data_IF_608301367569
#
_entry.id   IF_608301367569
#
_cell.length_a   1.000
_cell.length_b   1.000
_cell.length_c   1.000
_cell.angle_alpha   90.00
_cell.angle_beta   90.00
_cell.angle_gamma   90.00
#
_symmetry.space_group_name_H-M   'P 1'
#
loop_
_entity.id
_entity.type
_entity.pdbx_description
1 polymer ?
#
# COMPACT_ATOMS: atom_id res chain seq x y z
N UNK A 1 -7.42 40.70 -10.34
CA UNK A 1 -6.60 39.39 -11.53
C UNK A 1 -7.71 38.30 -10.75
N UNK A 2 -8.78 38.02 -11.77
CA UNK A 2 -9.50 37.03 -11.84
C UNK A 2 -8.65 35.59 -11.52
N UNK A 3 -8.68 35.30 -10.19
CA UNK A 3 -7.99 33.88 -10.27
C UNK A 3 -8.83 33.07 -10.80
N UNK A 4 -7.90 32.50 -11.56
CA UNK A 4 -8.92 31.55 -12.52
C UNK A 4 -8.99 30.08 -11.84
N UNK A 5 -10.26 29.62 -11.09
CA UNK A 5 -10.31 28.31 -10.95
C UNK A 5 -9.58 27.14 -11.28
N UNK A 6 -9.07 26.41 -10.75
CA UNK A 6 -7.85 25.08 -11.34
C UNK A 6 -9.63 24.28 -11.57
N UNK A 7 -9.24 23.59 -13.00
CA UNK A 7 -10.24 22.91 -13.12
C UNK A 7 -10.65 21.09 -11.84
N UNK A 8 -11.31 21.15 -11.74
CA UNK A 8 -11.89 19.71 -10.69
C UNK A 8 -11.47 18.52 -11.34
N UNK A 9 -10.76 18.41 -9.69
CA UNK A 9 -10.35 17.11 -10.04
C UNK A 9 -11.61 15.89 -9.26
N UNK A 10 -11.71 14.76 -10.17
CA UNK A 10 -13.13 13.78 -9.25
C UNK A 10 -12.00 12.85 -8.78
N UNK A 11 -12.48 12.36 -7.72
CA UNK A 11 -12.15 11.11 -6.76
C UNK A 11 -13.26 9.83 -6.67
N UNK A 12 -12.57 8.12 -7.73
CA UNK A 12 -13.78 7.86 -7.47
C UNK A 12 -13.69 6.68 -6.40
N UNK A 13 -14.64 5.77 -5.67
CA UNK A 13 -14.32 5.14 -4.52
C UNK A 13 -13.43 4.85 -4.01
N UNK A 14 -12.83 4.56 -2.83
CA UNK A 14 -11.91 4.36 -2.29
C UNK A 14 -11.75 2.86 -1.60
N UNK A 15 -10.61 2.55 -1.88
CA UNK A 15 -10.64 0.55 -1.36
C UNK A 15 -9.95 1.20 -0.22
N UNK A 16 -9.94 -0.45 1.10
CA UNK A 16 -9.55 -0.01 2.23
C UNK A 16 -9.79 -1.22 2.73
N UNK A 17 -8.34 -1.18 3.39
CA UNK A 17 -7.75 -2.89 4.35
C UNK A 17 -7.35 -2.51 5.53
N UNK A 18 -7.76 -2.72 6.90
CA UNK A 18 -7.05 -2.73 7.74
C UNK A 18 -7.88 -3.35 8.77
N UNK A 19 -7.01 -3.27 10.41
CA UNK A 19 -7.45 -3.94 11.27
C UNK A 19 -9.00 -3.84 11.60
N UNK A 20 -9.85 -3.00 11.22
CA UNK A 20 -11.33 -2.82 11.40
C UNK A 20 -12.03 -3.87 10.67
N UNK A 21 -10.96 -4.30 9.24
CA UNK A 21 -11.78 -5.47 8.05
C UNK A 21 -11.32 -4.99 7.23
N UNK A 22 -12.30 -5.21 6.02
CA UNK A 22 -11.71 -5.04 4.93
C UNK A 22 -13.40 -4.24 3.73
N UNK A 23 -13.68 -3.26 2.95
CA UNK A 23 -14.26 -2.56 2.89
C UNK A 23 -14.63 -1.46 3.28
N UNK A 24 -14.65 -0.31 2.62
CA UNK A 24 -15.58 0.92 2.56
C UNK A 24 -16.66 0.74 4.12
N UNK A 25 -17.68 -0.25 3.68
CA UNK A 25 -18.73 -0.06 4.51
C UNK A 25 -18.15 -0.47 5.95
N UNK A 26 -17.68 -1.69 5.88
CA UNK A 26 -16.98 -2.05 7.14
C UNK A 26 -16.43 -1.33 8.13
N UNK A 27 -15.74 -0.01 7.26
CA UNK A 27 -15.04 0.79 8.24
C UNK A 27 -15.54 1.96 8.35
N UNK A 28 -16.35 2.57 7.46
CA UNK A 28 -17.81 3.44 8.11
C UNK A 28 -18.91 2.71 9.36
N UNK A 29 -19.05 1.52 9.18
CA UNK A 29 -20.11 0.82 10.46
C UNK A 29 -18.78 0.89 11.98
N UNK A 30 -17.46 0.54 11.31
CA UNK A 30 -17.00 0.03 12.69
C UNK A 30 -16.94 2.15 13.37
N UNK A 31 -16.40 2.87 12.48
CA UNK A 31 -15.83 3.88 13.35
C UNK A 31 -17.17 5.12 13.55
N UNK A 32 -18.29 4.36 12.84
CA UNK A 32 -19.74 4.96 13.49
C UNK A 32 -20.40 4.73 14.53
N UNK A 33 -20.07 3.25 14.73
CA UNK A 33 -21.10 2.09 15.45
C UNK A 33 -20.28 2.28 16.59
N UNK A 34 -20.59 2.49 17.90
CA UNK A 34 -19.58 1.72 18.86
C UNK A 34 -19.71 0.31 19.05
N UNK A 35 -18.50 0.03 19.06
CA UNK A 35 -18.29 -1.42 19.30
C UNK A 35 -17.51 -2.08 20.43
N UNK A 36 -18.45 -2.68 21.83
CA UNK A 36 -17.40 -3.39 22.89
C UNK A 36 -16.11 -4.36 23.18
N UNK A 37 -15.94 -4.97 21.21
CA UNK A 37 -14.21 -5.23 20.99
C UNK A 37 -13.98 -4.50 20.12
N UNK A 38 -12.56 -4.61 20.93
CA UNK A 38 -11.02 -3.93 20.41
C UNK A 38 -10.74 -4.76 19.15
N UNK A 39 -10.36 -3.76 17.91
CA UNK A 39 -10.16 -4.64 16.95
C UNK A 39 -9.12 -4.52 17.02
N UNK A 40 -7.87 -4.17 18.18
CA UNK A 40 -6.51 -4.54 18.08
C UNK A 40 -6.63 -6.11 18.30
N UNK A 41 -5.06 -6.63 17.86
CA UNK A 41 -4.30 -7.75 18.33
C UNK A 41 -3.10 -7.22 19.51
N UNK A 42 -3.33 -8.02 20.55
CA UNK A 42 -1.98 -7.76 21.37
C UNK A 42 -1.40 -9.05 22.11
N UNK A 43 0.03 -8.38 21.27
CA UNK A 43 1.50 -9.22 21.23
C UNK A 43 2.74 -9.11 21.80
N UNK A 44 3.37 -9.54 22.24
CA UNK A 44 4.89 -9.84 22.74
C UNK A 44 6.01 -10.50 21.68
N UNK A 45 4.95 -10.15 20.41
CA UNK A 45 5.96 -10.84 19.29
C UNK A 45 7.31 -9.78 19.07
N UNK A 46 7.17 -8.88 19.16
CA UNK A 46 7.70 -7.70 19.09
C UNK A 46 8.91 -7.21 19.75
N UNK A 47 8.64 -7.42 21.11
CA UNK A 47 9.61 -7.36 22.18
C UNK A 47 9.33 -8.08 23.17
N UNK A 48 9.74 -9.23 23.33
CA UNK A 48 10.03 -10.32 24.35
C UNK A 48 9.48 -9.46 25.33
N UNK A 49 8.55 -10.51 26.44
CA UNK A 49 8.11 -10.09 27.76
C UNK A 49 7.59 -8.69 28.44
N UNK A 50 6.73 -7.98 26.89
CA UNK A 50 5.83 -6.89 26.79
C UNK A 50 5.16 -6.61 25.71
N UNK A 51 3.88 -7.38 26.31
CA UNK A 51 2.32 -7.03 25.36
C UNK A 51 2.26 -5.71 24.62
N UNK A 52 2.03 -5.58 23.62
CA UNK A 52 1.14 -4.79 22.92
C UNK A 52 0.62 -4.18 22.06
N UNK A 53 -0.12 -3.28 22.18
CA UNK A 53 -1.58 -3.30 20.62
C UNK A 53 -0.86 -2.61 19.53
N UNK A 54 -1.57 -4.21 18.78
CA UNK A 54 -1.13 -3.43 17.62
C UNK A 54 -2.97 -3.74 16.49
N UNK A 55 -2.78 -2.41 15.32
CA UNK A 55 -3.41 -2.87 14.57
C UNK A 55 -3.20 -3.78 13.37
N UNK A 56 -3.50 -5.12 13.94
CA UNK A 56 -3.29 -6.13 12.83
C UNK A 56 -4.43 -6.30 11.53
N UNK A 57 -4.27 -6.37 10.49
CA UNK A 57 -5.16 -7.23 9.12
C UNK A 57 -4.96 -8.89 9.83
N UNK A 58 -6.13 -9.03 9.84
CA UNK A 58 -6.36 -10.48 10.51
C UNK A 58 -6.99 -11.50 9.74
N UNK A 59 -7.40 -10.82 8.39
CA UNK A 59 -8.23 -11.50 7.21
C UNK A 59 -6.94 -12.60 6.53
N UNK A 60 -7.29 -13.87 5.70
CA UNK A 60 -6.74 -14.39 4.65
C UNK A 60 -6.68 -13.31 3.94
N UNK A 61 -5.22 -12.94 3.44
CA UNK A 61 -5.03 -11.71 1.70
C UNK A 61 -5.59 -12.81 0.95
N UNK A 62 -5.89 -12.08 -0.03
CA UNK A 62 -5.88 -12.43 -1.39
C UNK A 62 -4.52 -12.92 -1.81
N UNK A 63 -4.03 -14.09 -2.25
CA UNK A 63 -2.64 -14.49 -3.27
C UNK A 63 -2.37 -13.70 -4.25
N UNK A 64 -0.88 -13.60 -4.02
CA UNK A 64 -0.47 -12.79 -4.94
C UNK A 64 -0.31 -13.31 -6.02
N UNK A 65 -0.58 -12.88 -7.31
CA UNK A 65 -0.26 -13.65 -8.13
C UNK A 65 0.91 -14.43 -8.92
N UNK A 66 0.83 -15.96 -9.35
CA UNK A 66 1.68 -17.01 -9.88
C UNK A 66 3.28 -16.32 -10.36
N UNK A 67 3.15 -15.37 -11.43
CA UNK A 67 4.12 -15.24 -12.80
C UNK A 67 4.37 -13.68 -11.59
N UNK A 68 4.60 -13.52 -10.69
CA UNK A 68 5.28 -11.87 -10.12
C UNK A 68 6.89 -12.61 -9.80
N UNK A 69 7.90 -11.75 -10.32
CA UNK A 69 9.11 -12.04 -10.16
C UNK A 69 9.05 -11.95 -8.24
N UNK A 70 10.39 -11.85 -7.58
CA UNK A 70 10.52 -11.76 -6.28
C UNK A 70 9.89 -10.49 -5.96
N UNK A 71 10.79 -9.56 -6.44
CA UNK A 71 10.85 -8.11 -6.68
C UNK A 71 9.41 -7.54 -6.32
N UNK A 72 8.20 -8.08 -6.17
CA UNK A 72 7.13 -7.98 -6.38
C UNK A 72 6.59 -8.59 -5.12
N UNK A 73 7.53 -9.66 -4.42
CA UNK A 73 6.89 -10.59 -3.49
C UNK A 73 6.79 -9.99 -2.25
N UNK A 74 6.02 -8.81 -1.72
CA UNK A 74 6.21 -8.31 0.19
C UNK A 74 4.82 -8.73 -0.11
N UNK A 75 4.80 -8.54 1.79
CA UNK A 75 3.51 -8.50 2.53
C UNK A 75 2.87 -7.10 1.99
N UNK A 76 3.54 -5.89 1.89
CA UNK A 76 3.31 -4.72 1.82
C UNK A 76 2.28 -5.09 0.85
N UNK A 77 2.64 -5.23 -0.63
CA UNK A 77 1.96 -5.35 -1.45
C UNK A 77 1.20 -6.71 -2.10
N UNK A 78 1.18 -7.54 -0.78
CA UNK A 78 0.19 -8.29 -0.74
C UNK A 78 -0.90 -7.72 -0.24
N UNK A 79 -1.05 -7.02 1.37
CA UNK A 79 -1.81 -6.18 1.58
C UNK A 79 -2.79 -4.96 0.52
N UNK A 80 -1.94 -4.25 -0.01
CA UNK A 80 -2.02 -3.26 -1.30
C UNK A 80 -2.94 -4.47 -2.39
N UNK A 81 -2.71 -5.65 -2.79
CA UNK A 81 -3.20 -6.50 -4.06
C UNK A 81 -4.60 -6.59 -3.39
N UNK A 82 -4.79 -6.91 -2.11
CA UNK A 82 -5.75 -7.65 -1.23
C UNK A 82 -6.94 -6.32 -1.19
N UNK A 83 -6.33 -5.21 -0.96
CA UNK A 83 -7.23 -3.83 -0.98
C UNK A 83 -7.37 -3.30 -2.47
N UNK A 84 -6.93 -3.54 -3.53
CA UNK A 84 -7.54 -3.25 -4.92
C UNK A 84 -8.48 -4.16 -5.07
N UNK A 85 -8.58 -5.50 -4.72
CA UNK A 85 -9.69 -6.26 -5.56
C UNK A 85 -10.94 -5.14 -5.54
N UNK A 86 -11.78 -4.33 -4.40
CA UNK A 86 -12.34 -3.76 -4.05
C UNK A 86 -12.94 -2.71 -5.05
N UNK A 87 -11.78 -2.29 -5.57
CA UNK A 87 -12.07 -1.28 -7.03
C UNK A 87 -11.26 -1.94 -8.37
N UNK A 88 -10.76 -3.20 -8.33
CA UNK A 88 -9.72 -3.79 -9.40
C UNK A 88 -10.80 -3.51 -10.88
N UNK A 89 -11.93 -3.09 -11.59
CA UNK A 89 -13.12 -3.16 -11.98
C UNK A 89 -13.03 -1.78 -12.80
N UNK A 90 -12.91 -1.01 -11.65
CA UNK A 90 -12.56 1.02 -11.88
C UNK A 90 -11.41 1.08 -12.54
N UNK A 91 -10.24 0.24 -11.61
CA UNK A 91 -9.22 0.34 -12.47
C UNK A 91 -8.52 -0.41 -13.79
N UNK A 92 -9.37 -1.33 -14.31
CA UNK A 92 -9.11 -1.88 -15.55
C UNK A 92 -10.30 -0.89 -16.37
N UNK A 93 -11.42 -0.54 -16.16
CA UNK A 93 -12.16 0.45 -16.69
C UNK A 93 -11.18 1.68 -17.11
N UNK A 94 -10.58 1.96 -15.97
CA UNK A 94 -9.73 3.14 -16.42
C UNK A 94 -8.93 2.97 -17.44
N UNK A 95 -7.68 2.04 -16.95
CA UNK A 95 -6.85 1.73 -18.46
C UNK A 95 -7.02 1.52 -19.55
N UNK A 96 -8.52 0.63 -19.85
CA UNK A 96 -9.18 0.58 -21.49
C UNK A 96 -9.91 1.74 -22.20
N UNK A 97 -9.97 2.62 -20.64
CA UNK A 97 -10.52 3.90 -21.78
C UNK A 97 -9.56 5.25 -21.54
N UNK A 98 -8.56 5.24 -21.15
CA UNK A 98 -7.84 5.75 -20.68
C UNK A 98 -6.04 5.91 -21.82
N UNK A 99 -5.98 4.52 -22.13
CA UNK A 99 -4.82 3.82 -21.97
C UNK A 99 -3.70 3.80 -21.38
N UNK A 100 -3.08 2.55 -21.30
CA UNK A 100 -2.11 2.00 -20.60
C UNK A 100 -0.97 3.28 -20.18
N UNK A 101 -0.70 3.86 -21.02
CA UNK A 101 0.79 4.96 -21.31
C UNK A 101 -0.30 5.75 -20.65
N UNK A 102 -1.52 6.97 -20.39
CA UNK A 102 -2.17 7.85 -20.00
C UNK A 102 -2.43 7.25 -18.33
N UNK A 103 -2.50 6.12 -17.86
CA UNK A 103 -2.61 5.70 -16.48
C UNK A 103 -1.55 6.30 -15.77
N UNK A 104 -1.51 6.43 -14.77
CA UNK A 104 -0.39 7.15 -13.83
C UNK A 104 -0.57 6.10 -12.24
N UNK A 105 -0.10 5.88 -11.60
CA UNK A 105 0.30 5.10 -10.64
C UNK A 105 1.44 6.18 -9.74
N UNK A 106 -0.04 6.80 -8.60
CA UNK A 106 1.15 7.42 -7.45
C UNK A 106 0.87 6.82 -5.80
N UNK A 107 1.70 6.62 -5.23
CA UNK A 107 1.48 6.22 -4.25
C UNK A 107 2.21 6.70 -2.79
N UNK A 108 1.53 6.51 -1.76
CA UNK A 108 1.68 7.07 -0.56
C UNK A 108 2.96 5.67 0.40
N UNK A 109 3.92 6.05 0.82
CA UNK A 109 4.45 4.96 1.68
C UNK A 109 5.25 5.45 2.70
N UNK A 110 6.01 4.78 3.81
CA UNK A 110 6.67 5.19 4.79
C UNK A 110 7.87 4.60 4.76
N UNK A 111 7.23 2.92 4.59
CA UNK A 111 8.07 1.95 4.63
C UNK A 111 8.50 0.99 3.42
N UNK A 112 7.70 0.78 2.48
CA UNK A 112 7.84 -0.12 1.63
C UNK A 112 7.16 -1.52 2.28
N UNK A 113 8.46 -2.91 1.80
CA UNK A 113 8.16 -3.76 1.88
C UNK A 113 9.16 -4.17 3.01
N UNK A 114 9.94 -3.20 3.83
CA UNK A 114 10.79 -3.15 4.74
C UNK A 114 10.88 -4.08 5.68
N UNK A 115 9.63 -4.94 6.17
CA UNK A 115 9.69 -5.75 6.75
C UNK A 115 9.89 -7.13 6.99
N UNK A 116 10.12 -7.31 4.71
CA UNK A 116 11.11 -8.58 4.34
C UNK A 116 12.27 -8.68 4.78
N UNK A 117 13.30 -7.21 5.34
CA UNK A 117 14.29 -7.98 6.03
C UNK A 117 14.36 -7.93 7.64
N UNK A 118 13.04 -8.11 8.02
CA UNK A 118 13.12 -8.39 9.79
C UNK A 118 13.84 -10.06 9.81
N UNK A 119 13.67 -10.72 8.81
CA UNK A 119 14.67 -12.37 9.43
C UNK A 119 15.94 -12.45 9.46
N UNK A 120 16.12 -11.41 8.60
CA UNK A 120 18.22 -10.87 8.59
C UNK A 120 18.24 -10.15 9.55
N UNK A 121 17.86 -8.83 9.94
CA UNK A 121 17.75 -8.01 11.24
C UNK A 121 18.26 -9.03 12.72
N UNK A 122 16.69 -9.81 12.33
CA UNK A 122 16.84 -10.66 13.93
C UNK A 122 17.97 -11.62 14.14
N UNK A 123 18.30 -12.37 12.67
CA UNK A 123 19.48 -12.98 12.62
C UNK A 123 20.91 -12.60 13.49
N UNK A 124 21.33 -11.26 12.75
CA UNK A 124 22.24 -10.34 13.09
C UNK A 124 22.42 -9.85 14.62
N UNK A 125 20.72 -9.61 14.75
CA UNK A 125 20.51 -9.33 16.58
C UNK A 125 20.74 -10.49 17.63
N UNK A 126 20.76 -12.50 16.83
CA UNK A 126 21.11 -13.18 17.73
C UNK A 126 22.65 -13.54 17.51
N UNK A 127 23.42 -12.75 16.93
CA UNK A 127 24.94 -12.51 17.08
C UNK A 127 25.18 -13.59 15.40
N UNK A 128 24.45 -13.77 14.31
CA UNK A 128 25.13 -14.23 13.36
C UNK A 128 25.41 -13.11 12.47
N UNK A 129 25.81 -13.45 11.18
CA UNK A 129 26.54 -12.89 10.36
C UNK A 129 25.44 -12.18 9.04
N UNK A 130 25.83 -10.36 8.46
CA UNK A 130 25.54 -10.33 7.96
C UNK A 130 25.13 -11.19 6.32
N UNK A 131 25.97 -11.48 5.72
CA UNK A 131 26.41 -12.77 4.70
C UNK A 131 24.94 -13.96 4.82
N UNK A 132 24.80 -14.76 6.20
CA UNK A 132 24.06 -15.38 6.31
C UNK A 132 22.56 -15.84 5.71
N UNK A 133 22.09 -14.60 5.15
CA UNK A 133 20.82 -13.95 4.98
C UNK A 133 20.48 -12.75 4.03
N UNK A 134 20.06 -13.37 2.85
CA UNK A 134 19.93 -12.43 1.45
C UNK A 134 19.16 -11.31 2.72
N UNK A 135 19.70 -9.81 1.81
CA UNK A 135 18.85 -9.00 1.90
C UNK A 135 18.10 -8.52 0.73
N UNK A 136 16.77 -8.06 0.89
CA UNK A 136 15.46 -8.29 -0.39
C UNK A 136 15.59 -6.74 -0.45
N UNK A 137 16.47 -6.45 -1.27
CA UNK A 137 16.47 -4.95 -1.74
C UNK A 137 15.22 -4.67 -2.50
N UNK A 138 14.84 -5.17 -3.19
CA UNK A 138 13.83 -4.87 -4.36
C UNK A 138 12.80 -4.51 -4.12
N UNK A 139 12.23 -5.28 -2.76
CA UNK A 139 11.19 -5.53 -1.69
C UNK A 139 11.25 -4.36 -1.19
N UNK A 140 12.51 -3.72 -0.20
CA UNK A 140 12.43 -2.81 0.50
C UNK A 140 12.52 -1.53 -0.21
N UNK A 141 12.90 -1.59 -1.75
CA UNK A 141 12.83 0.07 -2.58
C UNK A 141 11.53 0.23 -2.28
N UNK A 142 11.48 1.91 -2.37
CA UNK A 142 10.30 2.62 -2.02
C UNK A 142 9.57 2.65 -3.44
N UNK A 143 9.82 2.67 -3.77
CA UNK A 143 9.36 2.26 -5.53
C UNK A 143 8.57 0.81 -5.26
N UNK A 144 8.58 0.03 -5.00
CA UNK A 144 8.22 -1.11 -5.13
C UNK A 144 6.55 -1.56 -5.61
N UNK A 145 5.66 -0.65 -4.37
CA UNK A 145 4.49 -0.93 -4.28
C UNK A 145 3.58 0.15 -5.62
N UNK A 146 4.46 1.19 -6.49
CA UNK A 146 3.99 1.55 -7.52
C UNK A 146 4.35 0.50 -8.57
N UNK A 147 5.65 0.25 -8.75
CA UNK A 147 5.83 -0.61 -9.91
C UNK A 147 5.11 -2.13 -9.80
N UNK A 148 4.50 -2.39 -8.87
CA UNK A 148 3.99 -3.87 -8.56
C UNK A 148 2.43 -3.38 -9.53
N UNK A 149 1.83 -2.56 -8.83
CA UNK A 149 0.48 -1.87 -9.05
C UNK A 149 0.21 -1.81 -10.83
N UNK A 150 1.94 -0.80 -11.17
CA UNK A 150 1.91 -1.10 -12.68
C UNK A 150 1.69 -1.90 -13.37
N UNK A 151 2.45 -2.79 -12.77
CA UNK A 151 3.52 -4.48 -13.68
C UNK A 151 1.81 -5.37 -13.46
N UNK A 152 0.76 -5.56 -12.54
CA UNK A 152 -0.15 -6.49 -12.66
C UNK A 152 -1.46 -5.81 -13.51
N UNK A 153 -1.73 -4.55 -13.84
CA UNK A 153 -2.70 -3.66 -14.32
C UNK A 153 -2.34 -3.37 -15.47
N UNK A 154 -0.84 -3.65 -16.26
CA UNK A 154 -0.12 -2.93 -17.42
C UNK A 154 -0.37 -1.93 -17.69
N UNK A 155 -0.14 -1.01 -16.52
CA UNK A 155 0.23 0.48 -16.69
C UNK A 155 1.25 0.82 -17.18
N UNK A 156 1.69 1.75 -17.93
CA UNK A 156 2.86 1.92 -18.72
C UNK A 156 3.03 3.87 -18.92
N UNK A 157 2.71 4.75 -17.75
CA UNK A 157 2.37 6.18 -17.65
C UNK A 157 3.15 6.34 -16.58
N UNK A 158 3.37 7.34 -16.22
CA UNK A 158 4.33 7.37 -14.84
C UNK A 158 3.73 7.18 -13.67
N UNK A 159 4.69 7.05 -13.01
CA UNK A 159 4.49 5.79 -11.60
C UNK A 159 5.88 6.43 -10.56
N UNK A 160 5.14 6.40 -9.51
CA UNK A 160 6.68 6.74 -8.27
C UNK A 160 5.69 7.24 -7.27
N UNK A 161 6.55 6.90 -5.86
CA UNK A 161 6.26 6.99 -4.41
C UNK A 161 6.35 8.38 -4.37
N UNK A 162 5.68 8.87 -2.87
CA UNK A 162 5.91 9.90 -2.47
C UNK A 162 6.19 9.24 -0.81
N UNK A 163 7.08 9.82 -0.11
CA UNK A 163 7.33 9.21 1.10
C UNK A 163 7.80 10.57 2.04
N UNK A 164 7.05 10.95 2.74
CA UNK A 164 7.22 12.16 3.78
C UNK A 164 6.22 11.69 5.09
N UNK A 165 6.46 10.50 5.52
CA UNK A 165 6.04 9.98 6.52
C UNK A 165 4.33 9.65 6.74
N UNK A 166 3.96 10.40 7.77
CA UNK A 166 2.59 10.44 7.79
C UNK A 166 1.72 11.27 7.06
N UNK A 167 2.27 12.14 5.98
CA UNK A 167 1.77 12.81 5.08
C UNK A 167 2.05 12.22 3.72
N UNK A 168 2.44 11.24 3.68
CA UNK A 168 2.76 10.25 2.26
C UNK A 168 1.75 9.88 1.77
N UNK A 169 0.28 9.61 1.95
CA UNK A 169 -0.79 9.32 1.56
C UNK A 169 -1.23 10.61 0.91
N UNK A 170 -1.43 11.35 1.78
CA UNK A 170 -2.21 13.07 1.40
C UNK A 170 -1.46 13.68 0.40
N UNK A 171 -0.24 13.77 0.33
CA UNK A 171 1.07 14.13 -1.18
C UNK A 171 0.85 13.29 -2.04
N UNK A 172 0.59 11.81 -2.11
CA UNK A 172 0.55 11.34 -3.01
C UNK A 172 -0.98 11.59 -3.88
N UNK A 173 -2.12 12.14 -3.09
CA UNK A 173 -3.60 12.47 -3.77
C UNK A 173 -2.47 13.90 -4.15
N UNK A 174 -2.08 14.97 -3.59
CA UNK A 174 -1.98 16.25 -4.25
C UNK A 174 -1.09 16.16 -5.20
N UNK A 175 0.18 14.98 -5.10
CA UNK A 175 0.71 14.83 -6.40
C UNK A 175 0.30 14.35 -8.17
N UNK A 176 -0.88 13.78 -7.71
CA UNK A 176 -1.52 12.92 -8.31
C UNK A 176 -2.70 14.23 -9.17
N UNK A 177 -3.25 15.04 -8.69
CA UNK A 177 -3.87 16.06 -9.07
C UNK A 177 -3.18 17.25 -9.50
N UNK A 178 -2.10 17.30 -9.10
CA UNK A 178 -0.96 18.11 -10.00
C UNK A 178 -0.88 17.28 -11.48
N UNK A 179 -0.80 16.32 -11.68
CA UNK A 179 -0.75 15.38 -12.60
C UNK A 179 -1.25 15.49 -13.73
N UNK A 180 -2.91 15.45 -13.11
CA UNK A 180 -4.02 15.30 -13.68
C UNK A 180 -4.11 16.75 -14.65
N UNK A 181 -3.98 17.76 -13.63
CA UNK A 181 -4.08 19.09 -14.38
C UNK A 181 -3.12 20.24 -15.05
N UNK A 182 -1.91 19.25 -15.28
CA UNK A 182 -1.07 19.62 -15.97
C UNK A 182 -1.21 18.78 -17.73
N UNK A 183 -1.88 18.08 -18.18
CA UNK A 183 -2.20 17.18 -18.97
C UNK A 183 -1.69 15.90 -19.17
#
# INVERSE_FOLDING_TARGET
>A
RRTMMKPPVYLSRPAVTSALGNGLRTHIDALLMPSETSPLTFSDQWVKGKTFAFGAVNETLRPLPDNLSAAHRSRNNQLLWHALEQIEDDIRAAVRRYGAARTAVIMGTSTSGADENIPLFQHVADGGGWADKPFNQLQHEMASPSEFVAHVYGIHGLRYVVSTACTSGARALISAARLLRSG
#
